data_IF_963606325283
#
_entry.id   IF_963606325283
#
_cell.length_a   1.000
_cell.length_b   1.000
_cell.length_c   1.000
_cell.angle_alpha   90.00
_cell.angle_beta   90.00
_cell.angle_gamma   90.00
#
_symmetry.space_group_name_H-M   'P 1'
#
loop_
_entity.id
_entity.type
_entity.pdbx_description
1 polymer ?
#
# COMPACT_ATOMS: atom_id res chain seq x y z
N UNK A 1 -1.69 -9.23 0.09
CA UNK A 1 -0.37 -8.94 0.28
C UNK A 1 -0.56 -7.72 -0.56
N UNK A 2 -0.80 -7.55 -1.58
CA UNK A 2 -1.11 -6.35 -2.60
C UNK A 2 -1.42 -5.25 -1.69
N UNK A 3 -2.70 -5.38 -1.08
CA UNK A 3 -3.30 -3.78 -0.10
C UNK A 3 -2.21 -4.14 0.88
N UNK A 4 -1.70 -4.84 1.60
CA UNK A 4 -0.89 -4.32 2.80
C UNK A 4 1.11 -3.50 1.92
N UNK A 5 1.04 -4.17 0.89
CA UNK A 5 2.30 -2.92 0.54
C UNK A 5 1.67 -2.01 -0.24
N UNK A 6 0.53 -1.81 -0.44
CA UNK A 6 0.52 -0.35 -1.06
C UNK A 6 0.12 0.40 0.01
N UNK A 7 -0.47 0.08 1.17
CA UNK A 7 -0.69 1.10 2.68
C UNK A 7 0.51 1.16 2.66
N UNK A 8 1.66 0.39 2.82
CA UNK A 8 3.47 0.64 3.03
C UNK A 8 3.82 1.67 2.43
N UNK A 9 3.22 1.32 0.66
CA UNK A 9 4.49 2.56 -0.08
C UNK A 9 3.31 3.71 0.03
N UNK A 10 2.37 3.75 0.28
CA UNK A 10 1.79 5.35 0.10
C UNK A 10 1.38 5.89 1.70
N UNK A 11 1.38 5.45 2.81
CA UNK A 11 1.68 6.14 3.78
C UNK A 11 2.97 7.32 4.18
N UNK A 12 2.58 7.91 4.56
CA UNK A 12 3.68 8.97 4.94
C UNK A 12 4.97 8.41 5.80
N UNK A 13 5.99 8.77 5.75
CA UNK A 13 7.35 8.23 6.77
C UNK A 13 8.17 7.73 5.93
N UNK A 14 9.07 6.32 6.28
CA UNK A 14 10.38 6.04 5.63
C UNK A 14 9.77 4.30 6.26
N UNK A 15 9.06 3.87 4.78
CA UNK A 15 8.88 2.13 4.79
C UNK A 15 9.77 1.30 4.70
N UNK A 16 9.89 0.63 5.52
CA UNK A 16 10.71 -0.59 5.48
C UNK A 16 9.73 -2.14 5.13
N UNK A 17 10.59 -2.94 4.34
CA UNK A 17 10.18 -4.35 4.02
C UNK A 17 11.24 -5.73 4.65
N UNK A 18 10.30 -6.74 5.31
CA UNK A 18 11.32 -7.68 5.25
C UNK A 18 11.30 -8.31 3.84
N UNK A 19 12.83 -8.73 4.30
CA UNK A 19 13.00 -9.59 3.16
C UNK A 19 12.57 -10.98 2.88
N UNK A 20 12.03 -11.06 1.46
CA UNK A 20 11.56 -12.12 0.62
C UNK A 20 9.77 -11.58 0.69
N UNK A 21 9.39 -10.48 1.29
CA UNK A 21 7.85 -9.53 0.89
C UNK A 21 7.57 -9.75 -0.66
N UNK A 22 8.63 -9.21 -0.95
CA UNK A 22 8.75 -9.24 -2.28
C UNK A 22 8.22 -10.00 -3.39
N UNK A 23 8.57 -11.27 -3.31
CA UNK A 23 7.82 -12.85 -3.50
C UNK A 23 7.06 -13.46 -2.66
N UNK A 24 6.79 -13.37 -1.33
CA UNK A 24 5.60 -13.90 -0.93
C UNK A 24 6.15 -15.12 -0.06
N UNK A 25 7.91 -14.62 0.41
CA UNK A 25 8.77 -15.28 1.16
C UNK A 25 7.72 -16.08 2.32
N UNK A 26 7.72 -17.90 2.25
CA UNK A 26 6.99 -18.40 3.49
C UNK A 26 7.45 -18.69 4.64
N UNK A 27 7.73 -18.92 5.97
CA UNK A 27 7.84 -19.29 6.84
C UNK A 27 7.01 -20.36 7.22
N UNK A 28 6.12 -20.76 6.77
CA UNK A 28 4.77 -21.90 6.83
C UNK A 28 4.22 -21.76 8.31
N UNK A 29 4.22 -20.37 8.81
CA UNK A 29 3.21 -20.45 9.54
C UNK A 29 4.42 -19.76 10.85
N UNK A 30 5.37 -20.43 10.88
CA UNK A 30 6.60 -19.62 11.80
C UNK A 30 6.88 -18.12 12.05
N UNK A 31 5.97 -17.85 13.16
CA UNK A 31 6.72 -16.07 13.41
C UNK A 31 7.86 -15.72 14.10
N UNK A 32 8.54 -16.85 14.42
CA UNK A 32 9.90 -16.82 15.09
C UNK A 32 10.98 -17.59 14.74
N UNK A 33 11.32 -17.38 13.77
CA UNK A 33 12.63 -18.52 12.73
C UNK A 33 13.88 -18.80 13.56
N UNK A 34 14.27 -17.77 14.59
CA UNK A 34 15.39 -17.37 15.15
C UNK A 34 16.62 -18.04 15.17
N UNK A 35 16.28 -19.36 15.29
CA UNK A 35 17.30 -21.02 15.33
C UNK A 35 17.24 -21.42 14.40
N UNK A 36 16.75 -21.31 13.37
CA UNK A 36 16.95 -21.79 12.14
C UNK A 36 17.68 -21.86 10.94
N UNK A 37 18.99 -22.38 10.80
CA UNK A 37 20.21 -22.00 10.11
C UNK A 37 19.50 -22.93 9.32
N UNK A 38 18.54 -22.60 8.15
CA UNK A 38 17.76 -23.56 6.72
C UNK A 38 17.22 -22.58 6.19
N UNK A 39 16.91 -22.84 4.50
CA UNK A 39 16.18 -22.68 3.71
C UNK A 39 15.11 -21.61 4.16
N UNK A 40 14.31 -21.88 5.15
CA UNK A 40 13.18 -21.13 5.81
C UNK A 40 13.55 -19.60 6.10
N UNK A 41 14.81 -19.02 6.48
CA UNK A 41 15.39 -18.05 6.28
C UNK A 41 16.12 -17.56 5.81
N UNK A 42 16.21 -18.34 4.57
CA UNK A 42 17.38 -18.37 3.11
C UNK A 42 16.49 -17.52 1.64
N UNK A 43 17.00 -16.65 1.82
CA UNK A 43 16.29 -16.04 -0.02
C UNK A 43 16.45 -17.04 -0.79
N UNK A 44 14.79 -16.95 -1.31
CA UNK A 44 14.13 -18.36 -2.15
C UNK A 44 14.50 -17.45 -3.68
N UNK A 45 15.86 -17.34 -4.42
CA UNK A 45 15.92 -17.04 -5.50
C UNK A 45 15.19 -17.36 -6.82
N UNK A 46 14.96 -19.34 -6.75
CA UNK A 46 14.13 -19.90 -7.60
C UNK A 46 12.49 -19.12 -7.39
N UNK A 47 12.14 -19.02 -6.32
CA UNK A 47 10.68 -18.67 -5.63
C UNK A 47 10.47 -17.31 -6.79
N UNK A 48 11.42 -16.32 -6.50
CA UNK A 48 11.20 -14.90 -7.16
C UNK A 48 11.14 -14.85 -8.36
N UNK A 49 11.98 -15.80 -9.11
CA UNK A 49 12.04 -15.75 -10.70
C UNK A 49 10.79 -16.03 -11.11
N UNK A 50 9.80 -17.14 -10.79
CA UNK A 50 8.62 -17.69 -10.37
C UNK A 50 7.86 -16.64 -10.73
N UNK A 51 7.60 -15.28 -9.98
CA UNK A 51 7.00 -14.35 -9.58
C UNK A 51 7.10 -13.09 -10.11
N UNK A 52 8.06 -13.30 -10.70
CA UNK A 52 8.95 -12.08 -11.25
C UNK A 52 7.67 -11.21 -12.07
N UNK A 53 7.06 -11.39 -12.88
CA UNK A 53 5.93 -10.58 -13.73
C UNK A 53 4.81 -10.07 -12.73
N UNK A 54 3.99 -11.16 -11.93
CA UNK A 54 3.08 -10.68 -11.17
C UNK A 54 3.84 -9.96 -9.98
N UNK A 55 3.66 -10.70 -8.81
CA UNK A 55 4.06 -10.04 -7.63
C UNK A 55 4.90 -9.22 -7.28
N UNK A 56 6.69 -9.64 -7.50
CA UNK A 56 7.41 -8.94 -7.65
C UNK A 56 7.57 -7.29 -8.92
N UNK A 57 6.90 -7.65 -9.53
CA UNK A 57 6.83 -6.41 -10.76
C UNK A 57 5.87 -5.80 -10.12
N UNK A 58 4.50 -5.89 -9.07
CA UNK A 58 4.04 -4.81 -8.87
C UNK A 58 4.22 -4.47 -7.24
N UNK A 59 5.38 -4.88 -6.59
CA UNK A 59 6.45 -4.58 -5.88
C UNK A 59 7.27 -3.71 -5.89
N UNK A 60 8.11 -3.98 -7.61
CA UNK A 60 8.60 -2.85 -7.80
C UNK A 60 8.21 -1.80 -8.04
N UNK A 61 7.35 -1.52 -9.24
CA UNK A 61 6.36 -0.46 -9.31
C UNK A 61 5.84 0.28 -8.67
N UNK A 62 5.62 -0.27 -7.41
CA UNK A 62 4.90 0.58 -6.21
C UNK A 62 6.08 0.99 -5.56
N UNK A 63 7.15 0.76 -5.13
CA UNK A 63 8.68 1.49 -4.86
C UNK A 63 9.02 2.52 -5.93
N UNK A 64 9.29 2.41 -7.18
CA UNK A 64 9.15 3.31 -8.04
C UNK A 64 7.98 4.58 -8.48
N UNK A 65 6.68 3.86 -7.91
CA UNK A 65 6.03 5.03 -8.14
C UNK A 65 6.06 6.41 -6.52
N UNK A 66 6.09 5.21 -5.36
CA UNK A 66 6.63 6.29 -4.18
C UNK A 66 7.62 7.12 -4.21
N UNK A 67 9.16 7.04 -4.92
CA UNK A 67 9.94 7.03 -5.85
C UNK A 67 9.97 8.36 -5.95
N UNK A 68 8.95 8.27 -7.51
CA UNK A 68 8.87 9.43 -8.33
C UNK A 68 7.70 10.24 -7.71
N UNK A 69 7.03 10.39 -6.45
CA UNK A 69 6.19 11.04 -6.15
C UNK A 69 5.97 11.65 -4.80
N UNK A 70 6.75 13.24 -4.60
CA UNK A 70 7.04 13.68 -3.52
C UNK A 70 5.87 14.02 -2.40
N UNK A 71 5.01 13.72 -2.76
CA UNK A 71 3.97 13.95 -2.08
C UNK A 71 3.80 12.59 -0.44
N UNK A 72 4.70 11.53 -1.33
CA UNK A 72 4.39 10.45 0.20
C UNK A 72 5.68 10.60 0.60
N UNK A 73 6.85 11.27 0.75
CA UNK A 73 8.02 11.83 1.39
C UNK A 73 7.99 12.73 2.24
N UNK A 74 6.98 13.75 2.79
CA UNK A 74 6.92 14.61 3.61
C UNK A 74 7.55 14.82 4.27
N UNK A 75 8.32 15.88 4.97
CA UNK A 75 8.97 15.61 6.04
C UNK A 75 8.04 16.41 7.36
N UNK A 76 7.24 17.28 6.87
CA UNK A 76 6.19 17.60 7.99
C UNK A 76 4.97 16.82 7.93
N UNK A 77 4.09 16.92 8.89
CA UNK A 77 2.94 16.35 9.26
C UNK A 77 1.76 17.07 7.58
N UNK A 78 0.96 16.42 6.65
CA UNK A 78 0.61 17.10 6.23
C UNK A 78 -0.68 18.09 6.39
N UNK A 79 -0.89 19.08 5.68
CA UNK A 79 -1.83 20.00 5.96
C UNK A 79 -3.02 19.81 5.39
N UNK A 80 -4.41 20.43 6.04
CA UNK A 80 -5.80 20.11 5.61
C UNK A 80 -5.93 20.31 3.75
N UNK A 81 -4.90 21.28 3.48
CA UNK A 81 -5.00 21.50 1.93
C UNK A 81 -4.62 20.65 1.14
N UNK A 82 -3.29 19.89 1.53
CA UNK A 82 -2.80 18.41 0.81
C UNK A 82 -3.55 16.87 1.13
N UNK A 83 -4.53 16.96 1.75
CA UNK A 83 -5.41 15.51 1.96
C UNK A 83 -6.67 16.24 2.01
N UNK A 84 -7.28 15.36 1.07
CA UNK A 84 -9.15 15.31 1.62
C UNK A 84 -9.61 14.03 1.36
N UNK A 85 -10.52 13.58 2.96
CA UNK A 85 -10.79 12.26 3.13
C UNK A 85 -12.45 12.13 2.07
N UNK A 86 -12.79 10.98 1.72
CA UNK A 86 -13.99 10.69 1.40
C UNK A 86 -14.91 10.72 1.81
N UNK A 87 -14.84 10.55 3.66
CA UNK A 87 -16.03 9.97 4.91
C UNK A 87 -15.37 10.94 5.75
N UNK A 88 -16.14 11.37 6.87
CA UNK A 88 -15.67 11.59 8.02
C UNK A 88 -16.02 11.22 9.03
N UNK A 89 -16.82 10.45 9.15
CA UNK A 89 -17.32 9.78 10.37
C UNK A 89 -16.11 8.70 11.11
N UNK A 90 -15.43 8.87 11.73
CA UNK A 90 -14.46 8.29 12.47
C UNK A 90 -14.81 7.96 13.76
N UNK A 91 -15.86 7.74 13.91
CA UNK A 91 -16.72 7.04 15.12
C UNK A 91 -17.49 5.63 14.58
N UNK A 92 -17.35 5.12 13.17
CA UNK A 92 -18.02 3.91 13.02
C UNK A 92 -17.15 2.82 13.16
N UNK A 93 -17.17 2.31 14.12
CA UNK A 93 -16.23 1.40 14.33
C UNK A 93 -16.84 -0.16 13.11
N UNK A 94 -17.61 -0.04 12.39
CA UNK A 94 -18.11 -1.35 11.57
C UNK A 94 -17.57 -0.69 9.96
N UNK A 95 -17.00 0.50 10.00
CA UNK A 95 -16.33 0.88 8.86
C UNK A 95 -14.89 -0.05 7.82
N UNK A 96 -15.30 -0.22 7.29
CA UNK A 96 -14.20 -1.20 6.45
C UNK A 96 -13.54 -0.61 5.00
N UNK A 97 -14.20 0.62 4.68
CA UNK A 97 -13.80 1.51 3.43
C UNK A 97 -13.10 2.34 4.03
N UNK A 98 -11.79 3.16 3.68
CA UNK A 98 -11.36 4.59 3.61
C UNK A 98 -10.98 4.68 2.39
N UNK A 99 -11.09 5.96 2.13
CA UNK A 99 -10.34 6.69 0.88
C UNK A 99 -9.97 8.28 0.88
N UNK A 100 -9.18 8.79 0.66
CA UNK A 100 -8.58 9.80 0.49
C UNK A 100 -7.94 10.24 -1.21
N UNK A 101 -7.86 11.96 -1.53
CA UNK A 101 -6.98 12.50 -2.72
C UNK A 101 -5.73 13.01 -1.95
N UNK A 102 -4.77 12.86 -2.15
CA UNK A 102 -3.73 13.63 -1.79
C UNK A 102 -3.52 14.07 -2.95
N UNK A 103 -3.09 15.96 -2.38
CA UNK A 103 -3.20 16.89 -3.91
C UNK A 103 -1.58 17.00 -4.07
N UNK A 104 -1.29 16.71 -4.86
CA UNK A 104 0.35 16.90 -5.53
C UNK A 104 0.34 17.86 -6.24
N UNK A 105 1.05 19.37 -5.66
CA UNK A 105 0.76 20.39 -6.38
C UNK A 105 1.93 20.50 -7.78
N UNK A 106 2.35 19.88 -8.24
CA UNK A 106 3.47 19.87 -9.53
C UNK A 106 2.68 18.60 -10.21
N UNK A 107 2.48 17.25 -9.59
CA UNK A 107 1.55 16.00 -10.10
C UNK A 107 0.44 15.71 -10.82
N UNK A 108 -0.43 16.44 -10.01
CA UNK A 108 -1.80 16.26 -10.07
C UNK A 108 -2.46 15.12 -8.82
N UNK A 109 -3.11 15.55 -8.75
CA UNK A 109 -3.84 14.77 -7.69
C UNK A 109 -4.10 13.05 -7.52
N UNK A 110 -3.67 12.40 -6.52
CA UNK A 110 -3.45 10.91 -6.33
C UNK A 110 -4.99 10.83 -5.56
N UNK A 111 -6.07 10.11 -6.16
CA UNK A 111 -7.10 9.38 -4.98
C UNK A 111 -6.33 7.58 -4.77
N UNK A 112 -6.55 7.76 -3.37
CA UNK A 112 -6.32 5.67 -2.84
C UNK A 112 -7.64 5.75 -2.56
N UNK A 113 -7.81 4.43 -2.68
CA UNK A 113 -8.99 3.51 -1.99
C UNK A 113 -8.39 2.47 -1.04
N UNK A 114 -9.20 1.96 0.05
CA UNK A 114 -8.83 0.58 0.36
C UNK A 114 -10.06 0.30 1.06
N UNK A 115 -10.72 -0.91 0.20
CA UNK A 115 -11.90 -1.80 0.42
C UNK A 115 -11.87 -3.26 1.35
N UNK A 116 -11.54 -3.17 2.64
CA UNK A 116 -11.43 -4.37 3.49
C UNK A 116 -12.99 -5.19 3.50
N UNK A 117 -13.99 -4.69 2.73
CA UNK A 117 -15.22 -5.37 2.97
C UNK A 117 -14.69 -6.75 2.31
N UNK A 118 -15.70 -7.49 2.49
CA UNK A 118 -16.15 -8.96 2.04
C UNK A 118 -16.95 -8.49 0.42
N UNK A 119 -17.60 -7.36 -0.13
CA UNK A 119 -18.66 -7.88 -1.16
C UNK A 119 -17.73 -6.21 -1.68
N UNK A 120 -17.91 -6.38 -3.03
CA UNK A 120 -17.88 -5.01 -3.79
C UNK A 120 -17.98 -3.96 -3.77
N UNK A 121 -17.79 -2.77 -4.19
CA UNK A 121 -18.15 -1.30 -3.85
C UNK A 121 -18.39 -1.20 -5.72
N UNK A 122 -19.75 -0.89 -6.36
CA UNK A 122 -19.72 -0.12 -7.71
C UNK A 122 -19.32 1.11 -7.75
N UNK A 123 -18.33 1.68 -8.08
CA UNK A 123 -18.30 3.16 -8.11
C UNK A 123 -19.39 3.62 -9.38
N UNK A 124 -20.49 3.87 -9.15
CA UNK A 124 -21.68 4.49 -9.42
C UNK A 124 -20.69 6.20 -10.51
N UNK A 125 -21.15 6.01 -11.75
CA UNK A 125 -20.25 6.98 -12.46
C UNK A 125 -20.74 8.53 -12.39
N UNK A 126 -21.09 8.93 -11.07
CA UNK A 126 -21.81 9.91 -11.18
C UNK A 126 -20.69 11.09 -9.77
N UNK A 127 -19.95 10.86 -10.81
CA UNK A 127 -19.31 12.49 -10.36
C UNK A 127 -20.15 13.74 -10.53
N UNK A 128 -20.88 13.99 -9.16
CA UNK A 128 -21.50 15.11 -8.74
C UNK A 128 -20.75 16.29 -8.81
N UNK A 129 -19.56 17.02 -9.36
CA UNK A 129 -19.70 18.40 -9.06
C UNK A 129 -20.50 19.14 -8.57
N UNK A 130 -21.00 19.38 -7.11
CA UNK A 130 -21.48 20.36 -6.75
C UNK A 130 -20.40 22.05 -6.55
N UNK A 131 -21.08 22.76 -7.23
CA UNK A 131 -20.20 23.99 -6.89
C UNK A 131 -20.70 24.51 -5.57
#
# INVERSE_FOLDING_TARGET
>A
MKNFHLALMISQGTPMMLMGDEYGHTRRGNNNSYGHDTAINNFQWGQLEAKKNDHFRFFSKMIKFRQSHSVFKKENFLDKNEITWLEDNWYNEESRFLAFTLHDGNGGDIYLAFNAHHFFCQSSNTFTTTK
#
